data_IF_727625710050
#
_entry.id   IF_727625710050
#
_cell.length_a   1.000
_cell.length_b   1.000
_cell.length_c   1.000
_cell.angle_alpha   90.00
_cell.angle_beta   90.00
_cell.angle_gamma   90.00
#
_symmetry.space_group_name_H-M   'P 1'
#
loop_
_entity.id
_entity.type
_entity.pdbx_description
1 polymer ?
#
# COMPACT_ATOMS: atom_id res chain seq x y z
N UNK A 1 5.05 -5.68 2.29
CA UNK A 1 5.05 -6.20 3.51
C UNK A 1 4.85 -4.88 4.88
N UNK A 2 4.01 -4.44 5.17
CA UNK A 2 3.26 -3.88 5.88
C UNK A 2 3.97 -3.01 7.23
N UNK A 3 3.96 -2.18 7.60
CA UNK A 3 4.47 -1.26 9.03
C UNK A 3 4.69 -2.27 10.03
N UNK A 4 3.78 -3.28 10.11
CA UNK A 4 3.83 -4.25 11.69
C UNK A 4 4.28 -5.40 11.37
N UNK A 5 4.77 -5.57 9.87
CA UNK A 5 5.55 -6.92 9.66
C UNK A 5 4.86 -7.94 8.50
N UNK A 6 3.60 -7.66 8.42
CA UNK A 6 2.27 -8.46 7.77
C UNK A 6 2.92 -8.17 6.04
N UNK A 7 2.57 -9.78 5.38
CA UNK A 7 2.97 -9.98 4.23
C UNK A 7 1.18 -9.50 3.14
N UNK A 8 0.54 -9.09 2.32
CA UNK A 8 -0.26 -8.70 2.10
C UNK A 8 -0.42 -8.66 0.40
N UNK A 9 -1.05 -8.80 -0.67
CA UNK A 9 -1.16 -8.42 -1.97
C UNK A 9 -1.59 -7.13 -2.02
N UNK A 10 -1.20 -6.39 -3.17
CA UNK A 10 -1.38 -5.15 -3.13
C UNK A 10 -1.61 -4.78 -4.92
N UNK A 11 -2.73 -4.34 -5.29
CA UNK A 11 -2.99 -4.43 -6.80
C UNK A 11 -2.13 -3.06 -7.53
N UNK A 12 -1.70 -2.18 -6.46
CA UNK A 12 -1.02 -0.77 -6.66
C UNK A 12 0.44 -1.21 -6.45
N UNK A 13 1.12 -0.49 -7.09
CA UNK A 13 2.90 -0.87 -6.97
C UNK A 13 3.55 0.09 -5.67
N UNK A 14 3.46 0.11 -4.36
CA UNK A 14 4.19 1.11 -3.72
C UNK A 14 5.41 0.71 -2.95
N UNK A 15 6.21 1.50 -2.13
CA UNK A 15 7.16 1.25 -1.43
C UNK A 15 7.28 -0.28 -0.46
N UNK A 16 6.22 -0.54 -0.22
CA UNK A 16 6.02 -2.06 0.39
C UNK A 16 5.83 -3.30 -0.16
N UNK A 17 5.77 -3.26 -1.47
CA UNK A 17 6.57 -3.77 -2.28
C UNK A 17 7.38 -4.41 -2.48
N UNK A 18 8.36 -3.20 -2.47
CA UNK A 18 9.97 -3.17 -2.42
C UNK A 18 10.70 -4.25 -1.89
N UNK A 19 11.08 -5.20 -2.64
CA UNK A 19 12.64 -6.46 -1.05
C UNK A 19 13.63 -5.85 -1.98
N UNK A 20 14.34 -5.90 -0.59
CA UNK A 20 15.96 -5.98 -1.20
C UNK A 20 16.45 -7.81 -1.30
N UNK A 21 16.70 -7.94 -2.27
CA UNK A 21 17.43 -9.44 -2.66
C UNK A 21 18.95 -9.61 -2.01
N UNK A 22 19.28 -10.88 -1.62
CA UNK A 22 20.61 -10.68 -0.58
C UNK A 22 20.44 -12.30 -0.83
N UNK A 23 22.03 -12.50 -0.99
CA UNK A 23 22.71 -14.41 -0.99
C UNK A 23 22.61 -14.39 0.51
N UNK A 24 22.36 -15.46 1.30
CA UNK A 24 22.93 -16.19 2.28
C UNK A 24 23.97 -17.60 2.01
N UNK A 25 25.05 -17.53 2.76
CA UNK A 25 25.58 -18.93 2.38
C UNK A 25 25.84 -19.06 1.30
N UNK A 26 26.09 -18.53 0.07
CA UNK A 26 26.31 -18.31 -0.88
C UNK A 26 25.32 -19.41 -1.69
N UNK A 27 24.18 -19.71 -0.90
CA UNK A 27 23.01 -20.75 -1.51
C UNK A 27 22.06 -20.13 -1.68
N UNK A 28 21.37 -19.83 -0.23
CA UNK A 28 19.80 -19.43 -0.77
C UNK A 28 19.73 -17.92 -1.13
N UNK A 29 18.46 -17.57 -1.37
CA UNK A 29 18.08 -16.07 -1.42
C UNK A 29 17.32 -15.74 -0.79
N UNK A 30 17.42 -14.47 -0.12
CA UNK A 30 16.54 -14.23 1.03
C UNK A 30 16.20 -12.79 0.60
N UNK A 31 14.88 -12.50 1.18
CA UNK A 31 13.82 -11.22 0.48
C UNK A 31 13.65 -10.60 1.94
N UNK A 32 14.08 -9.29 2.22
CA UNK A 32 14.05 -8.32 3.07
C UNK A 32 13.06 -7.14 3.22
N UNK A 33 12.40 -6.65 3.46
CA UNK A 33 11.87 -5.28 3.73
C UNK A 33 12.80 -4.09 3.34
N UNK A 34 12.46 -3.17 2.34
CA UNK A 34 12.89 -1.91 2.10
C UNK A 34 12.89 -1.19 3.18
N UNK A 35 12.03 -0.84 3.92
CA UNK A 35 11.09 0.13 4.68
C UNK A 35 11.47 -0.16 5.96
N UNK A 36 11.24 -1.27 6.52
CA UNK A 36 10.69 -1.69 7.81
C UNK A 36 12.32 -2.99 8.17
N UNK A 37 12.43 -2.83 9.43
CA UNK A 37 13.21 -3.09 10.10
C UNK A 37 13.24 -2.75 12.33
N UNK A 38 13.64 -3.75 12.83
CA UNK A 38 13.89 -3.49 13.98
C UNK A 38 14.32 -2.03 14.68
N UNK A 39 13.58 -1.31 15.00
CA UNK A 39 13.68 -0.23 15.37
C UNK A 39 15.39 -0.05 16.50
N UNK A 40 15.37 -1.01 17.17
CA UNK A 40 16.81 -1.02 18.36
C UNK A 40 17.77 -1.51 17.47
N UNK A 41 17.71 -2.81 16.82
CA UNK A 41 18.97 -3.20 16.75
C UNK A 41 19.14 -3.11 14.95
N UNK A 42 18.16 -2.21 14.35
CA UNK A 42 18.54 -2.60 13.12
C UNK A 42 18.06 -3.14 12.55
N UNK A 43 17.56 -4.72 12.70
CA UNK A 43 17.67 -6.20 11.89
C UNK A 43 16.29 -5.97 11.22
N UNK A 44 16.89 -6.09 9.89
CA UNK A 44 15.79 -6.45 8.78
C UNK A 44 14.70 -7.17 9.28
N UNK A 45 13.66 -6.95 8.55
CA UNK A 45 12.05 -8.05 8.39
C UNK A 45 12.55 -8.75 6.91
N UNK A 46 11.78 -10.03 7.54
CA UNK A 46 12.21 -11.03 6.17
C UNK A 46 10.70 -11.82 5.73
N UNK A 47 10.66 -12.00 4.36
CA UNK A 47 9.84 -12.96 3.66
C UNK A 47 10.26 -13.86 4.32
N UNK A 48 9.20 -14.82 4.93
CA UNK A 48 9.43 -16.46 5.08
C UNK A 48 7.92 -17.49 5.39
N UNK A 49 8.28 -18.54 5.35
CA UNK A 49 7.43 -19.61 5.63
C UNK A 49 7.72 -20.82 6.83
N UNK A 50 6.58 -20.84 7.00
CA UNK A 50 7.20 -21.92 8.34
C UNK A 50 6.75 -23.10 7.89
N UNK A 51 7.12 -24.21 8.48
CA UNK A 51 7.08 -25.73 8.34
C UNK A 51 5.99 -26.26 7.25
N UNK A 52 4.61 -25.63 7.86
CA UNK A 52 3.21 -25.64 6.98
C UNK A 52 3.12 -25.41 6.07
N UNK A 53 4.31 -24.75 5.46
CA UNK A 53 4.52 -23.36 3.94
C UNK A 53 3.58 -22.37 4.44
N UNK A 54 2.89 -21.79 5.72
CA UNK A 54 2.37 -20.72 5.98
C UNK A 54 3.30 -19.44 6.20
N UNK A 55 2.54 -18.33 5.92
CA UNK A 55 3.19 -17.20 5.89
C UNK A 55 4.11 -16.96 7.19
N UNK A 56 4.94 -16.20 7.46
CA UNK A 56 5.04 -15.91 8.59
C UNK A 56 5.31 -14.18 8.76
N UNK A 57 4.93 -13.93 9.87
CA UNK A 57 5.22 -11.75 10.55
C UNK A 57 6.75 -11.65 10.08
N UNK A 58 6.79 -10.63 9.49
CA UNK A 58 8.16 -10.53 8.89
C UNK A 58 9.23 -10.29 10.41
N UNK A 59 8.73 -9.16 10.96
CA UNK A 59 9.71 -9.23 12.46
C UNK A 59 10.02 -10.72 12.79
N UNK A 60 9.34 -11.52 12.73
CA UNK A 60 9.38 -12.88 13.53
C UNK A 60 10.22 -14.46 12.57
N UNK A 61 10.64 -13.65 11.66
CA UNK A 61 11.80 -14.30 10.19
C UNK A 61 13.56 -14.08 10.54
N UNK A 62 13.97 -14.52 10.50
CA UNK A 62 15.09 -14.46 10.96
C UNK A 62 16.38 -14.44 9.27
N UNK A 63 17.00 -14.00 8.90
CA UNK A 63 18.23 -14.33 8.37
C UNK A 63 18.80 -15.76 8.09
N UNK A 64 18.99 -16.17 9.65
CA UNK A 64 19.76 -17.64 9.58
C UNK A 64 19.11 -18.73 10.08
N UNK A 65 17.62 -18.42 9.76
CA UNK A 65 16.58 -19.45 9.90
C UNK A 65 16.35 -19.51 8.35
N UNK A 66 16.18 -21.04 8.28
CA UNK A 66 15.62 -21.61 6.88
C UNK A 66 14.34 -21.02 6.27
N UNK A 67 13.34 -20.94 7.21
CA UNK A 67 12.00 -20.27 7.34
C UNK A 67 12.41 -18.98 5.86
N UNK A 68 13.50 -18.12 5.88
CA UNK A 68 13.54 -17.34 5.18
C UNK A 68 14.64 -17.49 4.07
N UNK A 69 14.92 -19.02 3.78
CA UNK A 69 16.12 -19.30 2.70
C UNK A 69 14.83 -20.18 1.39
N UNK A 70 15.17 -19.16 0.58
CA UNK A 70 14.57 -19.55 -0.89
C UNK A 70 15.62 -19.75 -1.82
N UNK A 71 15.35 -20.74 -2.86
CA UNK A 71 16.21 -21.25 -3.99
C UNK A 71 15.14 -20.90 -5.08
N UNK A 72 15.88 -19.75 -5.64
CA UNK A 72 14.92 -19.20 -7.02
C UNK A 72 14.54 -20.58 -8.41
N UNK A 73 13.97 -20.32 -9.04
CA UNK A 73 13.69 -21.94 -9.72
C UNK A 73 13.54 -20.80 -11.10
N UNK A 74 13.62 -20.18 -11.90
CA UNK A 74 13.79 -19.62 -12.86
C UNK A 74 13.06 -20.43 -14.46
N UNK A 75 11.83 -19.77 -14.41
CA UNK A 75 10.76 -20.80 -16.26
C UNK A 75 11.79 -19.79 -17.02
N UNK A 76 11.32 -18.61 -17.45
CA UNK A 76 12.25 -17.93 -18.69
C UNK A 76 12.65 -16.76 -18.61
N UNK A 77 13.15 -15.86 -19.15
CA UNK A 77 13.24 -14.42 -19.11
C UNK A 77 12.22 -13.61 -19.94
N UNK A 78 11.44 -12.65 -19.43
CA UNK A 78 10.80 -11.72 -20.09
C UNK A 78 10.50 -10.20 -19.22
N UNK A 79 10.68 -9.40 -20.24
CA UNK A 79 10.52 -8.14 -20.15
C UNK A 79 8.82 -7.66 -19.45
N UNK A 80 9.51 -6.46 -18.49
CA UNK A 80 8.32 -6.05 -17.53
C UNK A 80 8.76 -4.78 -17.92
N UNK A 81 7.52 -3.82 -17.79
CA UNK A 81 7.46 -2.22 -17.66
C UNK A 81 7.84 -2.10 -16.46
N UNK A 82 8.32 -1.01 -16.06
CA UNK A 82 8.51 -0.35 -14.56
C UNK A 82 7.58 0.16 -14.10
N UNK A 83 6.75 -0.84 -12.76
CA UNK A 83 5.47 -0.53 -12.42
C UNK A 83 5.11 1.47 -12.00
N UNK A 84 4.60 2.13 -12.09
CA UNK A 84 3.93 3.18 -11.33
C UNK A 84 4.14 2.94 -9.80
N UNK A 85 5.19 4.05 -9.32
CA UNK A 85 5.35 4.29 -7.78
C UNK A 85 4.43 4.93 -7.26
N UNK A 86 3.51 4.32 -6.22
CA UNK A 86 2.39 5.09 -5.34
C UNK A 86 2.52 5.67 -3.93
N UNK A 87 2.54 6.45 -3.60
CA UNK A 87 2.02 6.91 -2.17
C UNK A 87 1.74 5.94 -1.51
N UNK A 88 1.83 5.24 -0.06
CA UNK A 88 1.18 4.49 1.09
C UNK A 88 -0.28 5.55 1.40
N UNK A 89 0.00 6.73 1.49
CA UNK A 89 -0.85 7.42 2.17
C UNK A 89 -2.41 7.15 0.82
N UNK A 90 -2.10 7.56 -0.03
CA UNK A 90 -2.86 7.41 -1.37
C UNK A 90 -3.68 5.95 -0.90
N UNK A 91 -2.88 5.23 -0.90
CA UNK A 91 -3.45 4.02 -0.69
C UNK A 91 -4.42 3.42 0.47
N UNK A 92 -3.74 4.08 1.67
CA UNK A 92 -4.98 4.43 2.87
C UNK A 92 -6.00 4.77 2.74
N UNK A 93 -5.74 6.08 1.77
CA UNK A 93 -7.17 6.60 1.63
C UNK A 93 -8.01 5.95 0.78
N UNK A 94 -7.46 5.38 -0.69
CA UNK A 94 -8.12 4.61 -1.53
C UNK A 94 -8.55 3.09 -0.87
N UNK A 95 -8.07 2.21 0.26
CA UNK A 95 -8.80 1.67 0.56
C UNK A 95 -9.34 1.92 1.80
N UNK A 96 -9.66 3.22 2.14
CA UNK A 96 -10.68 3.97 3.08
C UNK A 96 -11.70 4.04 2.23
N UNK A 97 -11.85 4.59 1.18
CA UNK A 97 -13.10 4.48 -0.21
C UNK A 97 -13.41 3.47 -0.70
N UNK A 98 -14.39 2.41 0.06
CA UNK A 98 -15.11 1.08 -0.19
C UNK A 98 -15.16 1.21 -1.56
N UNK A 99 -15.33 0.30 -2.41
CA UNK A 99 -15.92 0.32 -3.82
C UNK A 99 -17.74 0.44 -3.09
N UNK A 100 -18.59 1.56 -3.21
CA UNK A 100 -19.89 0.82 -3.02
C UNK A 100 -20.66 0.49 -4.06
N UNK A 101 -20.70 -0.55 -4.39
CA UNK A 101 -21.70 -1.00 -5.57
C UNK A 101 -23.08 -0.87 -5.34
N UNK A 102 -22.97 -0.12 -5.62
CA UNK A 102 -24.55 0.45 -5.86
C UNK A 102 -25.05 1.01 -7.39
N UNK A 103 -24.80 -0.45 -8.30
CA UNK A 103 -25.80 -0.11 -9.46
C UNK A 103 -26.98 0.08 -8.92
N UNK A 104 -27.36 1.22 -9.62
CA UNK A 104 -28.90 1.38 -10.19
C UNK A 104 -29.12 2.79 -10.89
N UNK A 105 -28.93 2.69 -11.89
CA UNK A 105 -29.41 4.22 -13.09
C UNK A 105 -30.96 4.99 -12.23
N UNK A 106 -30.93 6.21 -11.98
CA UNK A 106 -32.20 7.29 -12.52
C UNK A 106 -31.19 9.05 -12.47
N UNK A 107 -31.51 8.98 -13.64
CA UNK A 107 -32.49 10.58 -13.53
C UNK A 107 -31.97 11.65 -12.89
N UNK A 108 -31.54 12.73 -13.55
CA UNK A 108 -31.16 13.87 -13.34
C UNK A 108 -32.21 14.99 -12.56
N UNK A 109 -31.87 15.67 -12.07
CA UNK A 109 -32.21 17.16 -11.71
C UNK A 109 -31.35 18.31 -11.46
N UNK A 110 -30.85 19.06 -11.88
CA UNK A 110 -31.83 20.43 -12.64
C UNK A 110 -30.56 21.71 -11.79
N UNK A 111 -29.83 22.44 -12.51
CA UNK A 111 -29.05 23.49 -11.94
C UNK A 111 -29.80 24.88 -11.85
N UNK A 112 -29.76 25.11 -10.60
CA UNK A 112 -30.81 26.54 -9.95
C UNK A 112 -29.91 27.76 -10.65
N UNK A 113 -30.88 28.16 -11.32
CA UNK A 113 -30.57 29.59 -12.03
C UNK A 113 -30.10 30.70 -11.36
N UNK A 114 -29.19 31.41 -11.84
CA UNK A 114 -28.80 32.73 -11.21
C UNK A 114 -30.05 33.77 -12.15
N UNK A 115 -30.49 34.80 -10.82
CA UNK A 115 -30.67 36.55 -11.48
C UNK A 115 -31.61 36.52 -10.85
N UNK A 116 -32.14 38.51 -10.27
CA UNK A 116 -31.09 39.28 -9.38
C UNK A 116 -32.40 40.36 -8.55
N UNK A 117 -31.02 40.65 -7.57
CA UNK A 117 -31.54 42.40 -7.40
C UNK A 117 -32.98 42.89 -7.08
N UNK A 118 -33.42 43.17 -5.58
CA UNK A 118 -33.87 44.41 -5.72
C UNK A 118 -33.02 45.05 -3.88
N UNK A 119 -32.67 46.71 -4.19
CA UNK A 119 -32.68 47.49 -3.59
C UNK A 119 -33.10 47.62 -2.89
N UNK A 120 -33.35 48.25 -1.67
CA UNK A 120 -34.06 49.05 -0.58
C UNK A 120 -33.33 49.68 0.76
N UNK A 121 -32.69 51.08 0.26
CA UNK A 121 -32.36 52.25 1.02
C UNK A 121 -33.42 52.44 2.17
N UNK A 122 -33.16 52.00 3.67
CA UNK A 122 -33.16 53.50 4.57
C UNK A 122 -32.21 53.55 5.75
N UNK A 123 -31.70 54.82 5.71
CA UNK A 123 -31.44 55.38 6.81
C UNK A 123 -32.19 55.57 8.03
N UNK A 124 -32.09 55.39 9.19
CA UNK A 124 -32.80 55.77 10.06
C UNK A 124 -32.03 56.26 11.38
N UNK A 125 -31.66 57.59 11.86
CA UNK A 125 -30.95 57.91 13.17
C UNK A 125 -31.28 57.60 14.63
N UNK A 126 -30.50 58.13 14.95
CA UNK A 126 -30.63 57.97 16.81
C UNK A 126 -30.33 56.95 17.71
N UNK A 127 -29.72 57.38 18.46
CA UNK A 127 -29.16 58.12 19.78
C UNK A 127 -27.71 58.07 20.40
#
# INVERSE_FOLDING_TARGET
MNAEGFLYTSDVFTAECKFKESVFENYYVIYSSTLYRQHESGRAWFLGLNKDGAIMKGNRVKKTKPCSHFVPRPIEVCMYKEPSLHDLEEKLLKSSRSPTINGEDRQGLEDPEEQPEDEELTEQDAS
#
